data_IF_650272592118
#
_entry.id   IF_650272592118
#
_cell.length_a   1.000
_cell.length_b   1.000
_cell.length_c   1.000
_cell.angle_alpha   90.00
_cell.angle_beta   90.00
_cell.angle_gamma   90.00
#
_symmetry.space_group_name_H-M   'P 1'
#
loop_
_entity.id
_entity.type
_entity.pdbx_description
1 polymer ?
#
# COMPACT_ATOMS: atom_id res chain seq x y z
N UNK A 1 -0.77 8.86 -15.29
CA UNK A 1 0.41 7.96 -15.36
C UNK A 1 1.17 8.20 -14.23
N UNK A 2 2.00 7.12 -14.22
CA UNK A 2 3.33 7.32 -13.15
C UNK A 2 4.12 6.06 -13.69
N UNK A 3 5.06 7.45 -14.39
CA UNK A 3 6.14 6.28 -15.20
C UNK A 3 7.41 5.77 -14.27
N UNK A 4 7.19 6.28 -12.98
CA UNK A 4 7.95 5.52 -12.20
C UNK A 4 7.63 5.36 -10.97
N UNK A 5 7.38 4.51 -9.24
CA UNK A 5 6.87 4.27 -7.83
C UNK A 5 8.28 3.54 -7.54
N UNK A 6 8.29 3.78 -6.38
CA UNK A 6 8.91 2.89 -5.42
C UNK A 6 7.95 2.40 -4.11
N UNK A 7 8.23 1.05 -4.05
CA UNK A 7 6.74 1.07 -2.78
C UNK A 7 8.51 0.57 -1.53
N UNK A 8 8.12 1.34 -0.44
CA UNK A 8 9.47 0.99 0.27
C UNK A 8 8.21 0.64 1.63
N UNK A 9 8.34 -1.16 1.88
CA UNK A 9 8.05 -1.43 3.51
C UNK A 9 9.01 -0.76 4.26
N UNK A 10 8.20 -0.82 4.99
CA UNK A 10 9.16 -0.30 6.73
C UNK A 10 8.80 -1.15 7.90
N UNK A 11 8.14 -0.83 8.72
CA UNK A 11 8.33 -1.84 10.05
C UNK A 11 6.84 -2.42 9.66
N UNK A 12 6.82 -3.55 10.47
CA UNK A 12 5.63 -4.54 10.66
C UNK A 12 5.30 -4.82 12.31
N UNK A 13 3.88 -4.67 12.27
CA UNK A 13 3.79 -5.10 14.14
C UNK A 13 2.79 -6.31 13.42
N UNK A 14 2.53 -7.33 13.62
CA UNK A 14 2.75 -8.85 13.74
C UNK A 14 1.92 -9.15 15.40
N UNK A 15 1.00 -9.25 15.05
CA UNK A 15 0.27 -10.80 16.55
C UNK A 15 -0.62 -11.88 15.58
N UNK A 16 0.14 -12.71 16.38
CA UNK A 16 -0.13 -14.15 16.17
C UNK A 16 -1.28 -14.54 16.61
N UNK A 17 -1.92 -15.48 16.69
CA UNK A 17 -2.81 -16.57 17.70
C UNK A 17 -3.43 -17.04 16.95
N UNK A 18 -2.98 -18.59 17.23
CA UNK A 18 -3.11 -20.41 16.65
C UNK A 18 -2.62 -20.19 14.76
N UNK A 19 -3.62 -20.54 14.60
CA UNK A 19 -3.57 -20.28 12.65
C UNK A 19 -4.24 -19.01 12.37
N UNK A 20 -4.01 -18.05 12.67
CA UNK A 20 -4.61 -16.76 12.44
C UNK A 20 -3.69 -15.61 12.88
N UNK A 21 -3.30 -14.65 12.15
CA UNK A 21 -2.32 -13.43 13.05
C UNK A 21 -2.84 -12.39 11.99
N UNK A 22 -2.46 -10.86 12.40
CA UNK A 22 -2.71 -10.36 11.71
C UNK A 22 -1.52 -8.78 12.38
N UNK A 23 -2.03 -8.28 10.70
CA UNK A 23 -0.76 -7.13 10.47
C UNK A 23 -0.17 -6.00 10.02
N UNK A 24 0.17 -5.10 10.51
CA UNK A 24 0.28 -3.69 10.24
C UNK A 24 1.48 -3.09 9.99
N UNK A 25 1.32 -2.84 8.32
CA UNK A 25 2.95 -2.77 7.89
C UNK A 25 3.14 -0.75 7.55
N UNK A 26 3.72 -0.50 7.49
CA UNK A 26 4.20 1.01 7.06
C UNK A 26 5.07 0.83 5.77
N UNK A 27 4.17 1.53 5.05
CA UNK A 27 4.37 1.41 3.90
C UNK A 27 4.58 2.99 2.77
N UNK A 28 6.09 3.54 2.68
CA UNK A 28 6.18 4.61 2.04
C UNK A 28 5.94 4.52 0.31
N UNK A 29 5.37 5.68 -0.37
CA UNK A 29 5.19 4.85 -1.96
C UNK A 29 5.63 6.58 -2.62
N UNK A 30 6.65 6.43 -2.95
CA UNK A 30 7.00 8.17 -3.73
C UNK A 30 6.78 7.35 -5.10
N UNK A 31 6.38 8.41 -5.87
CA UNK A 31 5.72 8.32 -7.39
C UNK A 31 6.09 9.42 -7.98
N UNK A 32 6.13 9.31 -9.36
CA UNK A 32 6.20 10.37 -10.54
C UNK A 32 4.59 10.36 -10.97
N UNK A 33 4.44 11.25 -11.45
CA UNK A 33 2.85 11.74 -11.96
C UNK A 33 3.47 12.98 -13.15
N UNK A 34 2.93 11.96 -14.64
CA UNK A 34 3.76 12.43 -15.77
C UNK A 34 2.33 13.20 -16.42
N UNK A 35 2.43 14.59 -16.79
CA UNK A 35 1.31 15.38 -17.41
C UNK A 35 0.64 15.03 -19.02
N UNK A 36 0.27 15.53 -19.26
CA UNK A 36 -0.53 15.23 -20.99
C UNK A 36 0.69 16.40 -21.43
N UNK A 37 0.95 17.37 -20.91
CA UNK A 37 2.27 18.35 -21.35
C UNK A 37 3.49 17.60 -21.27
N UNK A 38 3.88 16.69 -20.56
CA UNK A 38 5.16 16.17 -20.73
C UNK A 38 5.92 16.36 -19.11
N UNK A 39 5.03 17.47 -18.36
CA UNK A 39 5.43 17.85 -16.51
C UNK A 39 5.14 17.00 -16.27
N UNK A 40 6.76 16.69 -15.29
CA UNK A 40 7.04 15.53 -14.28
C UNK A 40 6.81 16.38 -12.88
N UNK A 41 6.02 15.63 -11.85
CA UNK A 41 5.73 15.56 -10.55
C UNK A 41 6.43 14.73 -9.47
N UNK A 42 7.09 14.87 -8.47
CA UNK A 42 7.43 13.55 -8.08
C UNK A 42 6.08 14.10 -6.60
N UNK A 43 5.49 13.07 -6.04
CA UNK A 43 4.79 13.25 -5.10
C UNK A 43 5.07 11.44 -4.08
N UNK A 44 4.29 11.61 -2.90
CA UNK A 44 4.39 10.67 -2.13
C UNK A 44 3.24 10.51 -1.24
N UNK A 45 2.99 9.11 -0.99
CA UNK A 45 1.82 8.68 0.14
C UNK A 45 2.36 7.98 1.31
N UNK A 46 1.96 7.86 2.43
CA UNK A 46 2.32 7.08 3.28
C UNK A 46 1.54 6.29 3.49
N UNK A 47 1.08 4.87 4.15
CA UNK A 47 -0.03 4.33 4.47
C UNK A 47 0.31 3.08 4.93
N UNK A 48 -0.67 2.51 5.32
CA UNK A 48 -0.35 0.79 5.76
C UNK A 48 -1.03 -0.16 5.34
N UNK A 49 -0.33 -1.27 5.23
CA UNK A 49 -1.23 -2.55 5.00
C UNK A 49 -1.43 -2.73 6.66
N UNK A 50 -3.26 -3.39 6.34
CA UNK A 50 -3.49 -4.05 7.40
C UNK A 50 -3.82 -5.70 6.53
N UNK A 51 -3.02 -6.53 7.37
CA UNK A 51 -3.76 -7.87 6.57
C UNK A 51 -4.24 -8.73 7.75
N UNK A 52 -4.72 -9.85 7.43
CA UNK A 52 -5.15 -10.76 7.98
C UNK A 52 -4.71 -11.64 7.12
N UNK A 53 -3.66 -13.05 8.19
CA UNK A 53 -3.14 -14.08 7.47
C UNK A 53 -4.04 -15.29 8.11
N UNK A 54 -3.80 -16.44 7.28
CA UNK A 54 -4.43 -17.35 7.90
C UNK A 54 -3.02 -18.66 7.61
N UNK A 55 -2.93 -19.93 8.46
CA UNK A 55 -2.19 -20.72 8.10
C UNK A 55 -2.80 -21.90 7.38
N UNK A 56 -2.29 -22.40 6.55
CA UNK A 56 -2.92 -23.12 5.36
C UNK A 56 -1.40 -24.06 5.09
N UNK A 57 -1.77 -25.46 4.77
CA UNK A 57 -1.09 -26.56 4.52
C UNK A 57 0.11 -26.34 3.59
N UNK A 58 0.11 -25.22 2.97
CA UNK A 58 1.05 -24.33 2.69
C UNK A 58 2.11 -23.62 2.89
N UNK A 59 1.72 -22.89 3.98
CA UNK A 59 2.27 -22.06 4.84
C UNK A 59 1.14 -21.03 5.29
N UNK A 60 1.71 -19.76 5.68
CA UNK A 60 0.89 -18.51 5.66
C UNK A 60 0.51 -18.18 4.71
N UNK A 61 -0.67 -17.69 4.69
CA UNK A 61 -1.37 -16.77 3.28
C UNK A 61 -2.06 -15.66 3.48
N UNK A 62 -1.96 -14.42 2.92
CA UNK A 62 -2.75 -13.26 3.10
C UNK A 62 -4.15 -13.91 2.72
N UNK A 63 -5.34 -13.97 4.02
CA UNK A 63 -6.67 -13.89 3.67
C UNK A 63 -7.29 -12.51 3.54
N UNK A 64 -7.08 -11.47 3.81
CA UNK A 64 -7.06 -10.22 3.51
C UNK A 64 -6.41 -9.40 3.61
N UNK A 65 -6.15 -8.08 2.67
CA UNK A 65 -5.19 -7.23 2.87
C UNK A 65 -6.41 -5.37 2.52
N UNK A 66 -5.98 -4.71 3.86
CA UNK A 66 -6.64 -3.47 3.58
C UNK A 66 -5.40 -2.21 3.56
N UNK A 67 -5.71 -1.48 2.84
CA UNK A 67 -4.78 -0.38 2.27
C UNK A 67 -5.82 1.00 3.91
N UNK A 68 -4.74 1.35 4.85
CA UNK A 68 -5.15 1.89 5.18
C UNK A 68 -4.12 3.83 4.90
N UNK A 69 -5.20 4.08 4.18
CA UNK A 69 -4.47 5.86 3.83
C UNK A 69 -3.70 6.78 5.45
N UNK A 70 -2.78 7.19 5.25
CA UNK A 70 -1.92 7.74 6.07
C UNK A 70 -2.32 9.28 5.62
N UNK A 71 -1.14 9.71 4.79
CA UNK A 71 -0.86 10.78 4.48
C UNK A 71 -0.22 11.44 3.01
N UNK A 72 -0.58 12.26 2.07
CA UNK A 72 -0.10 12.65 1.04
C UNK A 72 0.65 13.89 1.04
N UNK A 73 1.43 13.59 0.28
CA UNK A 73 2.11 15.02 -0.44
C UNK A 73 2.21 15.57 -2.05
N UNK A 74 2.17 16.93 -2.19
CA UNK A 74 2.75 17.01 -2.92
C UNK A 74 1.14 16.05 -4.86
N UNK A 75 -0.21 15.65 -4.19
CA UNK A 75 -0.43 14.77 -4.83
C UNK A 75 -1.15 15.78 -6.28
N UNK A 76 -0.74 15.69 -7.55
CA UNK A 76 -1.28 16.23 -8.42
C UNK A 76 -3.07 16.28 -8.73
N UNK A 77 -3.25 17.35 -9.48
CA UNK A 77 -4.81 17.28 -9.65
C UNK A 77 -4.69 16.47 -10.67
N UNK A 78 -5.53 15.30 -10.32
CA UNK A 78 -5.57 14.17 -11.34
C UNK A 78 -7.07 13.58 -10.61
N UNK A 79 -7.71 12.66 -11.34
CA UNK A 79 -9.03 11.51 -10.75
C UNK A 79 -8.75 10.79 -9.57
N UNK A 80 -9.29 10.68 -8.84
CA UNK A 80 -8.95 9.94 -7.49
C UNK A 80 -8.85 8.70 -7.79
N UNK A 81 -7.23 7.76 -7.14
CA UNK A 81 -7.20 6.78 -8.02
C UNK A 81 -8.24 5.57 -7.26
N UNK A 82 -7.97 4.65 -8.11
CA UNK A 82 -9.44 3.31 -7.40
C UNK A 82 -9.27 3.10 -6.51
N UNK A 83 -10.42 2.68 -6.03
CA UNK A 83 -10.42 2.29 -4.30
C UNK A 83 -9.79 1.34 -4.18
N UNK A 84 -8.43 1.25 -3.04
CA UNK A 84 -7.65 -0.09 -2.94
C UNK A 84 -8.64 -0.38 -1.90
N UNK A 85 -8.92 -1.41 -1.99
CA UNK A 85 -9.37 -2.13 -0.61
C UNK A 85 -8.68 -3.64 -0.53
N UNK A 86 -9.51 -4.54 -0.17
CA UNK A 86 -8.69 -5.64 -0.34
C UNK A 86 -8.41 -6.11 -1.44
N UNK A 87 -7.08 -6.80 -1.36
CA UNK A 87 -6.30 -7.82 -2.12
C UNK A 87 -6.55 -8.87 -1.73
N UNK A 88 -7.24 -9.82 -2.47
CA UNK A 88 -7.25 -11.19 -1.97
C UNK A 88 -6.35 -11.86 -1.83
#
# INVERSE_FOLDING_TARGET
RFPMFQHMVATTKLDIAGDEARSRTILFNPMVHRSDAGDEQVFFIGLWYRDRLVRTPEGWRIAERYEEMGYAHNVPPMAPPPEIGTAG
#
